data_IF_350921475988
#
_entry.id   IF_350921475988
#
_cell.length_a   1.000
_cell.length_b   1.000
_cell.length_c   1.000
_cell.angle_alpha   90.00
_cell.angle_beta   90.00
_cell.angle_gamma   90.00
#
_symmetry.space_group_name_H-M   'P 1'
#
loop_
_entity.id
_entity.type
_entity.pdbx_description
1 polymer ?
#
# COMPACT_ATOMS: atom_id res chain seq x y z
N UNK A 1 11.18 -0.39 -12.66
CA UNK A 1 11.54 0.34 -12.22
C UNK A 1 12.16 -0.05 -10.34
N UNK A 2 11.00 -0.86 -10.03
CA UNK A 2 11.47 -1.01 -8.61
C UNK A 2 12.80 -1.61 -8.62
N UNK A 3 13.11 -2.72 -9.42
CA UNK A 3 14.27 -3.51 -8.94
C UNK A 3 15.22 -2.30 -9.13
N UNK A 4 15.60 -1.20 -9.57
CA UNK A 4 16.65 0.19 -9.40
C UNK A 4 16.65 0.58 -8.18
N UNK A 5 15.57 0.66 -7.35
CA UNK A 5 16.06 1.13 -5.68
C UNK A 5 15.93 -0.04 -4.60
N UNK A 6 15.65 -1.37 -5.17
CA UNK A 6 15.57 -2.66 -3.99
C UNK A 6 16.05 -3.69 -5.34
N UNK A 7 17.50 -3.60 -5.47
CA UNK A 7 18.04 -4.53 -6.25
C UNK A 7 17.96 -6.11 -5.79
N UNK A 8 17.30 -6.41 -4.62
CA UNK A 8 17.68 -7.68 -4.17
C UNK A 8 16.03 -8.46 -4.73
N UNK A 9 14.82 -7.50 -4.99
CA UNK A 9 13.83 -7.54 -5.69
C UNK A 9 14.27 -8.55 -7.22
N UNK A 10 15.24 -8.38 -7.24
CA UNK A 10 15.61 -8.86 -9.17
C UNK A 10 15.00 -10.24 -9.54
N UNK A 11 14.37 -10.81 -10.23
CA UNK A 11 13.63 -11.80 -10.33
C UNK A 11 13.13 -12.58 -9.33
N UNK A 12 12.78 -11.47 -8.30
CA UNK A 12 11.76 -12.08 -7.12
C UNK A 12 10.62 -11.23 -7.60
N UNK A 13 10.02 -10.35 -8.29
CA UNK A 13 9.42 -9.41 -8.99
C UNK A 13 8.73 -9.24 -10.27
N UNK A 14 7.30 -9.64 -9.96
CA UNK A 14 7.02 -9.33 -11.59
C UNK A 14 5.69 -8.28 -11.05
N UNK A 15 4.70 -7.97 -12.41
CA UNK A 15 3.35 -6.79 -12.56
C UNK A 15 3.33 -6.79 -13.61
N UNK A 16 2.04 -6.64 -13.66
CA UNK A 16 1.45 -5.99 -14.54
C UNK A 16 0.04 -4.66 -14.50
N UNK A 17 -0.25 -3.81 -15.16
CA UNK A 17 -1.30 -2.86 -14.93
C UNK A 17 -2.42 -3.56 -16.00
N UNK A 18 -3.56 -3.34 -15.60
CA UNK A 18 -4.34 -3.13 -16.50
C UNK A 18 -5.54 -2.02 -16.31
N UNK A 19 -5.59 -1.09 -17.29
CA UNK A 19 -6.91 -0.31 -17.23
C UNK A 19 -8.00 -0.51 -17.60
N UNK A 20 -8.99 0.22 -16.55
CA UNK A 20 -10.14 0.42 -16.34
C UNK A 20 -11.32 1.14 -16.52
N UNK A 21 -12.28 1.51 -16.99
CA UNK A 21 -13.09 2.66 -17.38
C UNK A 21 -13.63 2.96 -15.88
N UNK A 22 -13.00 3.45 -14.88
CA UNK A 22 -13.36 4.00 -13.46
C UNK A 22 -13.01 5.58 -13.67
N UNK A 23 -12.91 6.10 -13.42
CA UNK A 23 -13.33 7.52 -13.28
C UNK A 23 -11.47 8.24 -12.09
N UNK A 24 -11.68 7.61 -11.17
CA UNK A 24 -10.65 7.73 -10.33
C UNK A 24 -10.70 6.47 -9.42
N UNK A 25 -9.31 6.54 -8.29
CA UNK A 25 -8.83 5.47 -7.54
C UNK A 25 -8.70 3.96 -8.28
N UNK A 26 -7.58 3.46 -7.97
CA UNK A 26 -6.81 2.27 -7.98
C UNK A 26 -6.81 1.18 -7.19
N UNK A 27 -6.80 0.08 -7.31
CA UNK A 27 -6.57 -1.11 -6.75
C UNK A 27 -5.13 -2.17 -6.61
N UNK A 28 -4.36 -2.20 -6.27
CA UNK A 28 -3.03 -2.99 -5.97
C UNK A 28 -3.47 -4.64 -5.70
N UNK A 29 -3.36 -5.15 -6.45
CA UNK A 29 -3.41 -6.88 -6.13
C UNK A 29 -2.20 -7.56 -6.05
N UNK A 30 -1.73 -7.62 -4.58
CA UNK A 30 -0.62 -8.41 -4.24
C UNK A 30 -0.78 -9.43 -4.03
N UNK A 31 -0.19 -10.14 -4.25
CA UNK A 31 0.29 -12.05 -4.03
C UNK A 31 1.62 -12.26 -3.54
N UNK A 32 1.88 -12.52 -2.38
CA UNK A 32 3.29 -12.70 -1.69
C UNK A 32 3.23 -14.18 -1.54
N UNK A 33 4.68 -14.89 -1.89
CA UNK A 33 4.93 -16.23 -1.13
C UNK A 33 6.13 -15.69 -0.05
N UNK A 34 5.88 -15.67 1.49
CA UNK A 34 6.55 -15.69 2.71
C UNK A 34 6.98 -16.69 2.98
N UNK A 35 8.07 -16.49 3.87
CA UNK A 35 9.17 -17.65 4.38
C UNK A 35 8.53 -18.67 5.01
N UNK A 36 7.62 -18.19 5.77
CA UNK A 36 6.76 -18.80 7.13
C UNK A 36 5.27 -18.77 7.13
N UNK A 37 4.74 -19.82 7.93
CA UNK A 37 3.41 -20.24 7.68
C UNK A 37 3.10 -18.78 8.38
N UNK A 38 1.79 -18.39 7.83
CA UNK A 38 1.31 -17.45 8.63
C UNK A 38 -0.61 -17.35 8.10
N UNK A 39 -1.51 -16.76 8.92
CA UNK A 39 -2.71 -16.80 8.79
C UNK A 39 -3.63 -15.24 8.48
N UNK A 40 -4.82 -14.72 8.11
CA UNK A 40 -5.34 -13.92 7.52
C UNK A 40 -5.00 -12.69 9.12
N UNK A 41 -5.79 -13.40 10.13
CA UNK A 41 -5.36 -12.63 11.74
C UNK A 41 -3.79 -12.30 11.59
N UNK A 42 -3.35 -12.62 11.52
CA UNK A 42 -1.72 -12.66 11.55
C UNK A 42 -1.48 -11.35 10.81
N UNK A 43 -1.87 -11.68 9.49
CA UNK A 43 -1.60 -10.40 8.43
C UNK A 43 -1.70 -9.14 8.70
N UNK A 44 -3.44 -9.08 9.06
CA UNK A 44 -4.17 -7.77 8.94
C UNK A 44 -3.73 -7.19 10.42
N UNK A 45 -3.72 -7.97 11.68
CA UNK A 45 -2.80 -7.30 13.19
C UNK A 45 -1.60 -6.84 12.21
N UNK A 46 -0.31 -7.22 11.77
CA UNK A 46 0.51 -6.58 11.58
C UNK A 46 0.10 -5.33 10.68
N UNK A 47 -0.58 -5.66 9.38
CA UNK A 47 -0.95 -4.02 8.98
C UNK A 47 -1.52 -3.29 9.60
N UNK A 48 -2.52 -3.68 10.60
CA UNK A 48 -3.10 -2.83 11.30
C UNK A 48 -2.25 -1.92 12.04
N UNK A 49 -1.36 -2.72 12.87
CA UNK A 49 -0.25 -1.90 13.31
C UNK A 49 0.54 -1.02 12.60
N UNK A 50 1.15 -1.53 11.65
CA UNK A 50 1.81 -0.56 11.00
C UNK A 50 1.55 0.74 10.32
N UNK A 51 -0.54 0.55 9.99
CA UNK A 51 -1.32 1.98 9.72
C UNK A 51 -1.43 2.94 11.15
N UNK A 52 -1.42 2.48 12.44
CA UNK A 52 -1.28 3.08 13.09
C UNK A 52 -0.50 3.62 14.24
N UNK A 53 0.83 3.22 13.39
CA UNK A 53 2.18 3.25 14.29
C UNK A 53 2.94 3.62 13.28
N UNK A 54 4.25 3.28 12.74
CA UNK A 54 5.07 3.74 11.66
C UNK A 54 4.53 4.29 10.36
N UNK A 55 3.44 4.01 10.40
CA UNK A 55 3.32 4.57 8.72
C UNK A 55 1.72 4.80 8.72
N UNK A 56 1.68 5.51 9.74
CA UNK A 56 0.60 6.69 9.99
C UNK A 56 -0.11 7.48 9.20
N UNK A 57 -0.69 7.74 8.67
CA UNK A 57 -1.13 8.81 7.59
C UNK A 57 -0.77 8.25 6.18
N UNK A 58 0.69 6.99 5.83
CA UNK A 58 0.88 6.58 4.69
C UNK A 58 -0.17 5.43 4.75
N UNK A 59 -0.12 4.47 5.41
CA UNK A 59 -0.77 3.52 5.44
C UNK A 59 -2.49 3.38 5.87
N UNK A 60 -3.21 3.17 5.08
CA UNK A 60 -4.63 2.89 5.63
C UNK A 60 -4.90 0.90 5.68
N UNK A 61 -5.50 0.89 7.09
CA UNK A 61 -6.04 0.12 7.36
C UNK A 61 -7.65 0.19 7.27
N UNK A 62 -8.80 -0.70 6.20
CA UNK A 62 -10.28 -0.36 6.21
C UNK A 62 -10.53 -1.97 6.17
N UNK A 63 -12.26 -2.12 7.48
CA UNK A 63 -12.49 -2.80 7.89
C UNK A 63 -13.96 -3.08 7.12
N UNK A 64 -14.46 -1.69 6.68
CA UNK A 64 -15.78 -2.06 5.81
C UNK A 64 -16.07 -1.96 4.56
N UNK A 65 -17.08 -2.90 3.70
CA UNK A 65 -17.15 -3.57 2.27
C UNK A 65 -17.07 -2.19 1.67
N UNK A 66 -15.98 -0.61 1.35
CA UNK A 66 -15.97 0.38 0.35
C UNK A 66 -15.87 -0.83 -0.75
N UNK A 67 -16.15 0.46 -1.69
CA UNK A 67 -15.34 0.34 -3.09
C UNK A 67 -14.60 1.25 -3.63
N UNK A 68 -14.28 1.92 -4.88
CA UNK A 68 -13.43 2.82 -5.13
C UNK A 68 -13.32 4.23 -5.21
N UNK A 69 -14.66 4.04 -5.42
CA UNK A 69 -15.40 5.90 -5.27
C UNK A 69 -15.44 6.36 -3.60
N UNK A 70 -15.15 5.32 -2.93
CA UNK A 70 -15.12 6.06 -1.39
C UNK A 70 -14.00 6.38 -1.00
N UNK A 71 -12.14 5.87 -1.81
CA UNK A 71 -10.90 6.37 -1.60
C UNK A 71 -10.91 7.15 -2.25
N UNK A 72 -11.62 7.99 -3.30
CA UNK A 72 -11.56 9.66 -4.01
C UNK A 72 -10.89 10.35 -2.79
N UNK A 73 -10.00 11.21 -3.24
CA UNK A 73 -9.09 12.16 -2.72
C UNK A 73 -8.84 11.81 -1.15
N UNK A 74 -8.10 10.48 -0.95
CA UNK A 74 -7.89 9.89 0.46
C UNK A 74 -6.42 10.31 0.21
N UNK A 75 -5.86 10.82 1.08
CA UNK A 75 -4.08 11.39 0.96
C UNK A 75 -3.33 10.28 1.31
N UNK A 76 -3.73 9.13 1.71
CA UNK A 76 -2.74 8.06 1.89
C UNK A 76 -2.39 7.45 0.90
N UNK A 77 -0.90 7.19 0.63
CA UNK A 77 -0.47 6.12 -0.33
C UNK A 77 -1.15 4.77 -0.29
N UNK A 78 -1.73 4.71 0.14
CA UNK A 78 -2.04 3.12 -0.03
C UNK A 78 -3.42 2.14 1.29
N UNK A 79 -4.04 1.88 0.83
CA UNK A 79 -5.50 1.86 1.86
C UNK A 79 -5.63 -0.01 2.30
N UNK A 80 -5.61 -0.31 3.04
CA UNK A 80 -5.37 -2.03 2.97
C UNK A 80 -6.86 -2.45 2.89
N UNK A 81 -7.52 -3.30 2.02
CA UNK A 81 -8.99 -3.79 2.21
C UNK A 81 -8.87 -5.15 3.19
N UNK A 82 -9.12 -4.87 4.52
CA UNK A 82 -8.84 -6.44 5.59
C UNK A 82 -9.74 -7.47 5.06
N UNK A 83 -10.79 -6.77 4.56
CA UNK A 83 -12.11 -7.84 4.25
C UNK A 83 -11.64 -8.87 3.24
N UNK A 84 -10.80 -8.51 2.08
CA UNK A 84 -10.24 -9.12 0.92
C UNK A 84 -8.47 -9.66 1.06
N UNK A 85 -8.21 -9.80 2.40
CA UNK A 85 -6.97 -10.35 3.00
C UNK A 85 -7.24 -11.50 3.04
N UNK A 86 -6.09 -12.55 1.94
CA UNK A 86 -6.23 -14.05 1.77
C UNK A 86 -5.06 -14.78 2.55
N UNK A 87 -5.22 -16.11 2.88
CA UNK A 87 -4.02 -17.04 2.85
C UNK A 87 -4.19 -18.40 2.22
N UNK A 88 -3.44 -18.55 1.43
CA UNK A 88 -3.62 -20.11 0.65
C UNK A 88 -2.02 -20.40 1.41
N UNK A 89 -2.71 -22.30 1.74
CA UNK A 89 -1.71 -23.13 1.87
C UNK A 89 -0.72 -22.49 3.59
N UNK A 90 -1.56 -21.83 3.72
CA UNK A 90 -0.19 -20.95 4.92
C UNK A 90 0.94 -20.33 4.53
N UNK A 91 1.71 -20.02 3.09
CA UNK A 91 2.47 -19.11 2.74
C UNK A 91 2.17 -17.89 1.49
N UNK A 92 1.16 -18.27 0.91
CA UNK A 92 0.69 -17.33 0.02
C UNK A 92 0.05 -16.13 0.16
N UNK A 93 0.28 -15.27 0.42
CA UNK A 93 -0.59 -13.95 1.33
C UNK A 93 -1.13 -13.34 -0.22
N UNK A 94 -2.24 -13.00 -0.41
CA UNK A 94 -2.80 -11.95 -0.70
C UNK A 94 -3.97 -10.98 -0.14
N UNK A 95 -3.11 -9.92 -0.57
CA UNK A 95 -3.67 -8.51 -0.23
C UNK A 95 -4.34 -7.51 -1.34
N UNK A 96 -5.30 -7.31 -1.13
CA UNK A 96 -6.28 -5.64 -1.58
C UNK A 96 -5.36 -4.24 -1.10
N UNK A 97 -4.74 -3.46 -2.02
CA UNK A 97 -4.84 -1.85 -1.44
C UNK A 97 -5.13 -0.95 -2.49
N UNK A 98 -6.18 0.06 -2.03
CA UNK A 98 -7.17 0.61 -2.88
C UNK A 98 -6.16 2.15 -2.28
N UNK A 99 -6.01 3.06 -3.35
CA UNK A 99 -5.29 4.02 -3.33
C UNK A 99 -6.24 4.99 -4.56
N UNK A 100 -5.81 6.56 -4.19
CA UNK A 100 -5.92 7.60 -4.84
C UNK A 100 -4.95 7.79 -5.72
N UNK A 101 -4.75 7.32 -7.02
CA UNK A 101 -3.58 7.18 -8.08
C UNK A 101 -3.20 9.06 -8.35
N UNK A 102 -3.77 10.35 -7.78
CA UNK A 102 -3.08 11.67 -7.77
C UNK A 102 -3.29 12.23 -6.43
N UNK A 103 -3.73 12.29 -5.50
CA UNK A 103 -3.86 12.64 -4.26
C UNK A 103 -2.68 11.75 -3.14
N UNK A 104 -2.53 10.50 -3.25
CA UNK A 104 -1.36 9.96 -2.52
C UNK A 104 0.24 10.46 -2.70
N UNK A 105 0.34 9.96 -4.35
CA UNK A 105 1.36 10.39 -4.40
C UNK A 105 2.10 12.27 -4.12
N UNK A 106 0.78 13.01 -4.40
CA UNK A 106 1.10 14.44 -4.42
C UNK A 106 1.30 15.27 -2.82
N UNK A 107 0.21 14.25 -1.98
CA UNK A 107 0.63 14.11 -0.61
C UNK A 107 2.31 13.97 -0.20
N UNK A 108 2.30 13.07 -0.87
CA UNK A 108 4.07 12.14 -0.37
C UNK A 108 5.25 13.35 -0.92
N UNK A 109 4.76 13.97 -2.22
CA UNK A 109 5.80 14.50 -2.96
C UNK A 109 5.78 16.23 -1.97
N UNK A 110 4.38 16.39 -1.49
CA UNK A 110 4.71 17.83 -0.40
C UNK A 110 5.43 17.54 0.55
N UNK A 111 5.20 16.48 1.40
CA UNK A 111 5.92 15.79 2.59
C UNK A 111 7.52 15.97 2.60
N UNK A 112 7.48 15.50 1.39
CA UNK A 112 9.27 15.48 1.06
C UNK A 112 9.89 16.91 0.85
N UNK A 113 9.27 17.40 0.36
CA UNK A 113 9.81 19.34 -0.10
C UNK A 113 9.74 20.13 0.91
N UNK A 114 8.68 19.54 1.78
CA UNK A 114 8.96 20.36 3.34
C UNK A 114 9.87 19.60 4.03
N UNK A 115 10.37 17.90 4.00
CA UNK A 115 11.63 17.68 5.00
C UNK A 115 12.58 18.20 4.27
N UNK A 116 13.06 18.36 3.19
CA UNK A 116 14.05 18.96 2.66
C UNK A 116 14.41 20.51 2.92
N UNK A 117 13.09 21.45 2.71
CA UNK A 117 13.05 22.75 3.38
C UNK A 117 13.49 22.82 4.76
N UNK A 118 13.06 21.64 5.61
CA UNK A 118 13.08 22.09 6.88
C UNK A 118 15.31 21.86 7.37
N UNK A 119 15.49 20.62 6.33
CA UNK A 119 17.00 20.22 6.55
C UNK A 119 18.06 21.75 5.74
N UNK A 120 17.51 21.97 5.13
CA UNK A 120 18.07 23.84 4.08
C UNK A 120 18.26 24.92 5.65
N UNK A 121 17.02 24.67 6.11
CA UNK A 121 16.91 25.69 7.20
C UNK A 121 18.41 25.51 8.64
N UNK A 122 18.16 24.02 8.66
CA UNK A 122 19.18 23.76 10.18
C UNK A 122 20.22 23.58 10.01
N UNK A 123 20.90 24.05 8.90
CA UNK A 123 22.44 23.91 8.28
C UNK A 123 22.59 25.59 7.69
#
# INVERSE_FOLDING_TARGET
>A
AITHIFPELNGKLNGHAVRVPLANASLTDCVFEVSRATTVEEVNSMLKIAAGGELKGVLGFEQRPLVSSDYKTDPRSSIIDALSTMVVNGTQVKIYAWYDNEWGYANRTLELAQLVGLQDQAG
#
